data_IF_471906350724
#
_entry.id   IF_471906350724
#
_cell.length_a   1.000
_cell.length_b   1.000
_cell.length_c   1.000
_cell.angle_alpha   90.00
_cell.angle_beta   90.00
_cell.angle_gamma   90.00
#
_symmetry.space_group_name_H-M   'P 1'
#
loop_
_entity.id
_entity.type
_entity.pdbx_description
1 polymer ?
#
# COMPACT_ATOMS: atom_id res chain seq x y z
N UNK A 1 -37.41 -63.60 -2.21
CA UNK A 1 -36.45 -62.45 -2.82
C UNK A 1 -37.74 -60.94 -2.18
N UNK A 2 -36.31 -60.09 -1.93
CA UNK A 2 -36.67 -58.58 -2.14
C UNK A 2 -36.35 -57.94 -1.04
N UNK A 3 -35.72 -57.95 -0.93
CA UNK A 3 -35.10 -56.62 0.24
C UNK A 3 -35.44 -54.79 -0.44
N UNK A 4 -36.29 -54.16 0.50
CA UNK A 4 -36.35 -52.98 -0.01
C UNK A 4 -35.53 -52.27 0.47
N UNK A 5 -35.08 -51.57 -0.45
CA UNK A 5 -33.55 -50.37 -0.49
C UNK A 5 -33.70 -49.01 -0.17
N UNK A 6 -33.98 -48.63 1.53
CA UNK A 6 -34.13 -46.97 1.10
C UNK A 6 -32.90 -46.42 0.55
N UNK A 7 -33.46 -45.66 -0.48
CA UNK A 7 -32.26 -44.49 -1.19
C UNK A 7 -32.62 -43.61 -0.23
N UNK A 8 -31.14 -43.08 0.43
CA UNK A 8 -31.46 -41.55 1.35
C UNK A 8 -30.74 -40.92 0.32
N UNK A 9 -31.18 -39.93 -0.83
CA UNK A 9 -30.95 -38.86 -1.57
C UNK A 9 -30.38 -37.34 -0.46
N UNK A 10 -29.85 -37.63 -0.77
CA UNK A 10 -28.83 -36.42 0.28
C UNK A 10 -28.55 -35.64 -1.11
N UNK A 11 -29.49 -34.55 -0.89
CA UNK A 11 -29.80 -33.12 -1.85
C UNK A 11 -28.52 -32.19 -1.97
N UNK A 12 -27.28 -32.55 -2.58
CA UNK A 12 -26.46 -31.38 -2.46
C UNK A 12 -27.03 -29.99 -3.02
N UNK A 13 -27.73 -29.13 -2.07
CA UNK A 13 -28.04 -27.85 -2.47
C UNK A 13 -26.93 -27.43 -3.17
N UNK A 14 -26.66 -26.89 -4.47
CA UNK A 14 -25.96 -25.94 -4.94
C UNK A 14 -26.54 -24.89 -5.43
N UNK A 15 -25.52 -23.83 -4.29
CA UNK A 15 -26.23 -22.33 -4.03
C UNK A 15 -25.87 -21.71 -5.40
N UNK A 16 -26.64 -21.63 -6.17
CA UNK A 16 -26.47 -20.79 -7.80
C UNK A 16 -27.18 -19.25 -7.20
N UNK A 17 -25.82 -18.34 -7.58
CA UNK A 17 -26.50 -16.95 -6.94
C UNK A 17 -27.44 -16.36 -7.83
N UNK A 18 -27.67 -15.21 -6.83
CA UNK A 18 -29.43 -15.03 -8.30
C UNK A 18 -28.97 -13.81 -8.81
N UNK A 19 -29.93 -13.49 -9.65
CA UNK A 19 -29.65 -12.92 -11.24
C UNK A 19 -28.60 -11.49 -10.83
N UNK A 20 -29.07 -10.99 -9.14
CA UNK A 20 -28.59 -9.36 -8.99
C UNK A 20 -26.83 -10.22 -8.63
N UNK A 21 -27.02 -11.34 -7.85
CA UNK A 21 -25.28 -11.41 -7.67
C UNK A 21 -24.58 -11.66 -8.82
N UNK A 22 -24.76 -12.34 -10.00
CA UNK A 22 -24.21 -12.29 -11.13
C UNK A 22 -23.72 -11.28 -11.78
N UNK A 23 -24.97 -10.46 -11.81
CA UNK A 23 -24.17 -8.87 -12.05
C UNK A 23 -23.64 -8.46 -11.58
N UNK A 24 -23.24 -8.22 -10.44
CA UNK A 24 -22.36 -7.66 -9.32
C UNK A 24 -20.89 -8.99 -9.74
N UNK A 25 -20.76 -10.11 -10.10
CA UNK A 25 -20.07 -11.07 -10.53
C UNK A 25 -19.20 -10.21 -11.90
N UNK A 26 -20.03 -9.73 -13.19
CA UNK A 26 -19.76 -9.50 -13.79
C UNK A 26 -18.78 -8.46 -14.07
N UNK A 27 -19.54 -7.21 -12.95
CA UNK A 27 -19.23 -5.52 -13.10
C UNK A 27 -18.34 -5.59 -12.85
N UNK A 28 -17.82 -6.47 -11.54
CA UNK A 28 -16.19 -6.78 -11.00
C UNK A 28 -15.68 -7.37 -11.87
N UNK A 29 -15.73 -8.57 -12.89
CA UNK A 29 -15.02 -8.75 -13.88
C UNK A 29 -14.06 -7.65 -14.85
N UNK A 30 -15.81 -6.71 -15.21
CA UNK A 30 -15.41 -6.05 -16.42
C UNK A 30 -14.39 -4.88 -15.22
N UNK A 31 -14.58 -4.36 -13.79
CA UNK A 31 -13.62 -3.78 -13.03
C UNK A 31 -12.02 -4.16 -13.95
N UNK A 32 -11.69 -5.47 -13.10
CA UNK A 32 -10.57 -5.96 -13.65
C UNK A 32 -9.76 -5.46 -15.15
N UNK A 33 -10.82 -5.83 -16.00
CA UNK A 33 -10.34 -5.97 -17.41
C UNK A 33 -10.03 -4.16 -17.55
N UNK A 34 -10.67 -3.31 -17.14
CA UNK A 34 -10.74 -1.87 -17.13
C UNK A 34 -9.53 -1.59 -16.60
N UNK A 35 -8.51 -1.97 -15.09
CA UNK A 35 -7.54 -2.17 -14.70
C UNK A 35 -6.53 -2.26 -15.65
N UNK A 36 -6.29 -3.22 -16.53
CA UNK A 36 -5.69 -4.34 -16.78
C UNK A 36 -5.64 -3.46 -18.10
N UNK A 37 -6.40 -2.44 -18.52
CA UNK A 37 -6.27 -1.45 -19.64
C UNK A 37 -5.78 0.18 -19.55
N UNK A 38 -5.18 0.18 -18.32
CA UNK A 38 -4.79 1.42 -17.26
C UNK A 38 -5.66 2.47 -16.82
N UNK A 39 -7.24 1.93 -17.43
CA UNK A 39 -8.73 3.01 -17.12
C UNK A 39 -8.78 2.97 -15.31
N UNK A 40 -8.22 3.03 -14.57
CA UNK A 40 -8.18 3.45 -13.14
C UNK A 40 -9.83 3.71 -12.90
N UNK A 41 -10.19 4.77 -13.60
CA UNK A 41 -11.50 5.57 -13.10
C UNK A 41 -13.35 4.61 -13.74
N UNK A 42 -12.51 3.88 -14.56
CA UNK A 42 -13.94 3.12 -15.01
C UNK A 42 -13.77 1.56 -13.90
N UNK A 43 -12.48 0.95 -13.61
CA UNK A 43 -12.47 -0.20 -12.37
C UNK A 43 -12.92 0.51 -11.48
N UNK A 44 -12.82 1.50 -11.19
CA UNK A 44 -12.73 2.28 -9.57
C UNK A 44 -14.53 2.48 -9.33
N UNK A 45 -15.24 2.57 -10.50
CA UNK A 45 -16.66 2.85 -11.00
C UNK A 45 -16.99 1.69 -10.56
N UNK A 46 -17.55 0.75 -11.42
CA UNK A 46 -17.42 -0.55 -11.84
C UNK A 46 -17.18 -1.72 -10.47
N UNK A 47 -16.19 -1.47 -9.69
CA UNK A 47 -15.40 -2.20 -8.22
C UNK A 47 -17.13 -1.88 -7.63
N UNK A 48 -16.94 -0.06 -7.35
CA UNK A 48 -17.67 -0.01 -6.67
C UNK A 48 -19.75 -0.25 -6.68
N UNK A 49 -19.87 -0.37 -7.93
CA UNK A 49 -21.19 -0.62 -8.41
C UNK A 49 -21.44 -2.46 -8.08
N UNK A 50 -20.53 -3.04 -8.35
CA UNK A 50 -20.27 -5.04 -7.96
C UNK A 50 -20.58 -4.98 -6.37
N UNK A 51 -19.93 -3.98 -5.85
CA UNK A 51 -20.06 -3.75 -4.03
C UNK A 51 -21.74 -3.38 -3.45
N UNK A 52 -21.80 -2.44 -4.44
CA UNK A 52 -23.41 -1.78 -4.08
C UNK A 52 -24.56 -2.98 -4.71
N UNK A 53 -24.42 -3.93 -5.88
CA UNK A 53 -25.01 -5.03 -6.37
C UNK A 53 -24.94 -6.04 -5.34
N UNK A 54 -24.06 -6.08 -3.92
CA UNK A 54 -24.18 -7.33 -3.11
C UNK A 54 -23.25 -8.57 -3.38
N UNK A 55 -22.34 -8.08 -4.18
CA UNK A 55 -20.83 -8.95 -4.15
C UNK A 55 -20.75 -8.99 -2.81
N UNK A 56 -20.20 -10.70 -2.10
CA UNK A 56 -19.82 -10.85 -1.24
C UNK A 56 -18.51 -11.48 -1.43
N UNK A 57 -17.71 -10.70 -1.74
CA UNK A 57 -16.29 -11.65 -1.85
C UNK A 57 -15.24 -10.37 -1.45
N UNK A 58 -14.23 -11.26 -0.87
CA UNK A 58 -13.09 -10.32 0.29
C UNK A 58 -12.30 -9.72 -1.61
N UNK A 59 -11.80 -10.31 -2.68
CA UNK A 59 -11.54 -9.58 -3.73
C UNK A 59 -11.72 -8.68 -4.37
N UNK A 60 -12.67 -8.31 -4.16
CA UNK A 60 -13.45 -6.97 -4.99
C UNK A 60 -13.20 -5.87 -4.08
N UNK A 61 -12.71 -5.90 -2.35
CA UNK A 61 -12.82 -5.33 -1.39
C UNK A 61 -10.89 -4.55 -1.38
N UNK A 62 -10.29 -5.84 -1.65
CA UNK A 62 -9.20 -5.67 -1.98
C UNK A 62 -8.39 -4.91 -3.36
N UNK A 63 -9.34 -5.01 -4.07
CA UNK A 63 -9.19 -4.39 -5.44
C UNK A 63 -9.20 -3.11 -5.53
N UNK A 64 -10.42 -2.88 -4.91
CA UNK A 64 -11.09 -1.37 -4.72
C UNK A 64 -10.25 -0.77 -3.80
N UNK A 65 -9.85 -1.42 -2.90
CA UNK A 65 -9.24 -0.87 -2.00
C UNK A 65 -7.69 -0.25 -2.75
N UNK A 66 -7.12 -1.09 -3.11
CA UNK A 66 -5.98 -0.50 -4.12
C UNK A 66 -5.87 0.22 -5.42
N UNK A 67 -7.35 0.28 -6.15
CA UNK A 67 -7.66 0.95 -7.09
C UNK A 67 -7.83 2.48 -6.61
N UNK A 68 -8.40 2.58 -5.39
CA UNK A 68 -8.75 3.86 -4.80
C UNK A 68 -7.62 4.82 -3.78
N UNK A 69 -6.52 4.24 -3.77
CA UNK A 69 -5.04 4.14 -2.93
C UNK A 69 -4.27 4.93 -3.66
N UNK A 70 -4.29 3.72 -5.33
CA UNK A 70 -3.73 4.27 -6.13
C UNK A 70 -3.85 5.73 -7.23
N UNK A 71 -5.91 6.37 -6.98
CA UNK A 71 -6.47 6.97 -7.31
C UNK A 71 -5.75 8.48 -6.55
N UNK A 72 -5.18 8.37 -5.22
CA UNK A 72 -5.03 9.35 -3.82
C UNK A 72 -6.53 9.19 -3.37
N UNK A 73 -7.55 8.62 -3.34
CA UNK A 73 -8.53 8.01 -2.62
C UNK A 73 -8.24 7.54 -1.31
N UNK A 74 -7.47 8.29 -0.36
CA UNK A 74 -6.98 7.38 0.76
C UNK A 74 -7.81 6.99 1.62
N UNK A 75 -8.93 7.67 2.47
CA UNK A 75 -9.91 7.59 3.21
C UNK A 75 -10.54 6.43 2.88
N UNK A 76 -11.53 6.05 1.65
CA UNK A 76 -12.08 4.89 0.34
C UNK A 76 -10.94 3.50 0.35
N UNK A 77 -9.95 3.85 0.61
CA UNK A 77 -9.17 2.81 0.43
C UNK A 77 -8.92 2.18 1.86
N UNK A 78 -8.78 2.79 2.93
CA UNK A 78 -8.82 2.09 3.91
C UNK A 78 -9.87 1.52 4.32
N UNK A 79 -11.28 2.44 4.26
CA UNK A 79 -12.68 1.97 4.41
C UNK A 79 -12.86 0.62 3.46
N UNK A 80 -12.11 0.25 1.93
CA UNK A 80 -12.33 -0.88 1.42
C UNK A 80 -11.67 -2.15 2.17
N UNK A 81 -10.38 -1.30 2.69
CA UNK A 81 -9.17 -2.64 2.99
C UNK A 81 -9.81 -3.17 4.70
N UNK A 82 -10.65 -2.02 5.09
CA UNK A 82 -10.91 -2.53 6.39
C UNK A 82 -12.27 -3.66 6.53
N UNK A 83 -12.77 -3.65 4.99
CA UNK A 83 -13.78 -4.06 5.16
C UNK A 83 -13.17 -5.83 4.50
N UNK A 84 -12.13 -6.02 3.27
CA UNK A 84 -11.69 -6.74 3.22
C UNK A 84 -11.30 -7.60 4.49
N UNK A 85 -10.71 -6.97 5.78
CA UNK A 85 -10.06 -7.53 7.04
C UNK A 85 -11.77 -7.94 7.57
N UNK A 86 -12.92 -7.41 7.41
CA UNK A 86 -13.82 -8.05 7.95
C UNK A 86 -14.14 -9.37 7.72
N UNK A 87 -13.97 -9.14 6.26
CA UNK A 87 -13.93 -11.12 5.34
C UNK A 87 -12.94 -11.48 5.50
N UNK A 88 -11.99 -10.96 5.94
CA UNK A 88 -10.82 -11.96 5.54
C UNK A 88 -9.92 -12.30 7.08
N UNK A 89 -10.38 -12.38 8.25
CA UNK A 89 -10.14 -12.04 9.65
C UNK A 89 -8.43 -12.43 9.75
N UNK A 90 -8.73 -13.93 9.19
CA UNK A 90 -7.08 -14.80 9.17
C UNK A 90 -6.51 -13.79 7.85
N UNK A 91 -6.21 -13.19 7.48
CA UNK A 91 -5.48 -12.60 6.70
C UNK A 91 -4.95 -11.15 6.69
N UNK A 92 -5.67 -10.56 7.85
CA UNK A 92 -5.40 -9.71 7.71
C UNK A 92 -4.11 -9.00 8.57
N UNK A 93 -3.46 -10.05 8.48
CA UNK A 93 -1.98 -9.61 9.00
C UNK A 93 -1.01 -10.10 7.99
N UNK A 94 -1.83 -10.46 6.66
CA UNK A 94 -0.45 -10.19 5.70
C UNK A 94 -0.76 -8.66 4.45
N UNK A 95 -2.01 -8.03 5.17
CA UNK A 95 -2.20 -6.57 4.16
C UNK A 95 -1.80 -5.32 4.59
N UNK A 96 -0.34 -5.90 4.63
CA UNK A 96 0.37 -4.43 4.34
C UNK A 96 0.10 -2.97 3.54
N UNK A 97 -0.47 -3.59 2.90
CA UNK A 97 -0.98 -1.94 1.77
C UNK A 97 -2.08 -1.06 3.01
N UNK A 98 -2.76 -1.75 3.39
CA UNK A 98 -3.67 -1.29 4.71
C UNK A 98 -2.67 0.12 5.28
N UNK A 99 -1.76 -0.59 6.13
CA UNK A 99 -0.83 0.15 6.80
C UNK A 99 -0.41 1.35 5.93
N UNK A 100 -0.12 1.48 4.88
CA UNK A 100 0.70 2.25 3.89
C UNK A 100 -0.54 2.85 3.83
N UNK A 101 -1.91 2.86 3.34
CA UNK A 101 -3.07 3.90 3.57
C UNK A 101 -3.36 4.49 4.88
N UNK A 102 -3.11 3.60 5.77
CA UNK A 102 -3.16 4.24 7.06
C UNK A 102 -2.24 5.53 7.50
N UNK A 103 -0.63 5.58 6.89
CA UNK A 103 0.09 6.80 7.20
C UNK A 103 -0.87 7.78 6.20
N UNK A 104 -0.90 7.31 5.28
CA UNK A 104 -1.74 8.50 4.21
C UNK A 104 -3.24 9.03 4.43
N UNK A 105 -3.65 8.29 5.70
CA UNK A 105 -4.99 8.82 6.07
C UNK A 105 -4.66 9.56 7.40
N UNK A 106 -3.23 9.43 8.23
CA UNK A 106 -2.71 10.19 9.50
C UNK A 106 -3.57 9.41 10.32
N UNK A 107 -4.06 7.95 10.07
CA UNK A 107 -3.88 6.82 11.07
C UNK A 107 -2.96 5.95 11.72
N UNK A 108 -1.93 6.64 11.86
CA UNK A 108 -0.84 6.34 11.94
C UNK A 108 -0.36 5.28 13.45
N UNK A 109 -1.77 5.22 14.96
CA UNK A 109 -1.32 4.22 15.58
C UNK A 109 -2.44 2.89 14.79
N UNK A 110 -3.36 3.39 14.34
CA UNK A 110 -3.34 1.83 13.20
C UNK A 110 -2.78 1.38 12.18
N UNK A 111 -1.77 2.18 11.42
CA UNK A 111 -0.65 1.76 10.93
C UNK A 111 0.24 1.54 11.37
N UNK A 112 0.93 1.75 12.53
CA UNK A 112 1.70 1.02 13.74
C UNK A 112 1.61 -0.30 13.57
N UNK A 113 0.59 -0.44 14.39
CA UNK A 113 -0.15 -1.72 14.52
C UNK A 113 -0.31 -2.73 13.55
N UNK A 114 -0.63 -2.31 12.42
CA UNK A 114 -0.75 -2.99 11.12
C UNK A 114 0.28 -3.83 10.81
N UNK A 115 1.77 -2.79 10.84
CA UNK A 115 3.00 -3.38 10.91
C UNK A 115 3.66 -4.64 11.51
N UNK A 116 3.34 -4.11 12.92
CA UNK A 116 3.48 -5.44 13.96
C UNK A 116 3.07 -5.98 13.50
N UNK A 117 1.79 -6.06 13.14
CA UNK A 117 1.02 -7.67 12.74
C UNK A 117 1.68 -8.24 11.71
N UNK A 118 2.07 -7.56 10.28
CA UNK A 118 2.35 -8.17 9.25
C UNK A 118 4.12 -8.67 9.63
N UNK A 119 4.32 -7.87 10.76
CA UNK A 119 5.67 -8.52 10.92
C UNK A 119 5.56 -10.17 11.47
N UNK A 120 4.93 -10.53 11.75
CA UNK A 120 4.59 -12.06 12.52
C UNK A 120 4.41 -12.83 10.86
N UNK A 121 4.48 -12.23 10.21
CA UNK A 121 3.53 -13.19 8.94
C UNK A 121 5.16 -13.16 8.00
N UNK A 122 5.50 -11.91 7.80
CA UNK A 122 6.90 -12.05 7.28
C UNK A 122 8.20 -10.97 7.82
N UNK A 123 9.07 -11.80 8.78
CA UNK A 123 9.83 -11.04 9.28
C UNK A 123 11.59 -10.30 8.84
N UNK A 124 11.36 -10.41 7.99
CA UNK A 124 12.27 -10.21 7.03
C UNK A 124 12.02 -8.48 5.74
N UNK A 125 11.20 -8.28 6.11
CA UNK A 125 11.02 -6.92 4.76
C UNK A 125 11.33 -5.78 5.96
N UNK A 126 12.14 -4.95 5.00
CA UNK A 126 13.04 -3.53 5.63
C UNK A 126 11.74 -2.62 5.20
N UNK A 127 10.96 -2.98 4.20
CA UNK A 127 9.67 -1.67 4.12
C UNK A 127 8.37 -1.93 5.19
N UNK A 128 8.22 -3.04 5.78
CA UNK A 128 7.64 -2.67 7.19
C UNK A 128 8.43 -2.27 8.38
N UNK A 129 9.65 -2.69 8.41
CA UNK A 129 9.91 -1.78 9.85
C UNK A 129 10.27 0.12 9.49
N UNK A 130 10.50 0.26 8.60
CA UNK A 130 10.49 1.65 7.84
C UNK A 130 8.94 2.38 7.75
N UNK A 131 8.07 1.81 7.23
CA UNK A 131 6.36 2.20 7.28
C UNK A 131 6.22 2.49 9.04
N UNK A 132 6.19 0.99 9.78
CA UNK A 132 6.04 1.06 11.25
C UNK A 132 6.59 2.66 11.75
N UNK A 133 8.14 2.79 11.74
CA UNK A 133 8.73 3.56 11.98
C UNK A 133 8.35 5.04 11.69
N UNK A 134 7.69 5.25 10.40
CA UNK A 134 7.32 6.35 9.55
C UNK A 134 5.64 6.88 10.78
N UNK A 135 4.85 5.78 10.87
CA UNK A 135 3.91 5.85 11.64
C UNK A 135 4.35 6.31 12.80
N UNK A 136 4.66 5.23 13.92
CA UNK A 136 5.69 5.46 15.18
C UNK A 136 6.45 6.97 15.59
N UNK A 137 7.08 7.60 14.43
CA UNK A 137 7.36 8.88 14.57
C UNK A 137 6.44 9.64 14.28
N UNK A 138 5.91 10.07 13.43
CA UNK A 138 4.72 10.79 13.58
C UNK A 138 3.55 10.86 14.83
N UNK A 139 3.56 9.68 15.62
CA UNK A 139 3.09 10.01 16.72
C UNK A 139 3.58 10.12 18.13
N UNK A 140 5.08 9.37 18.16
CA UNK A 140 5.93 9.70 19.49
C UNK A 140 7.21 10.34 19.10
N UNK A 141 7.35 10.86 17.84
CA UNK A 141 8.76 11.55 17.66
C UNK A 141 9.83 10.47 17.11
N UNK A 142 10.85 10.87 16.49
CA UNK A 142 11.60 10.35 15.91
C UNK A 142 12.46 9.23 16.70
N UNK A 143 12.84 9.59 17.98
CA UNK A 143 13.73 9.52 18.94
C UNK A 143 13.54 8.09 19.55
N UNK A 144 12.26 8.34 19.98
CA UNK A 144 11.32 7.25 20.66
C UNK A 144 10.53 6.17 19.70
N UNK A 145 10.74 6.46 18.46
CA UNK A 145 10.06 5.41 17.28
C UNK A 145 11.25 4.83 17.56
N UNK A 146 12.55 5.26 17.42
CA UNK A 146 13.87 4.06 16.77
C UNK A 146 13.69 3.36 17.65
N UNK A 147 13.70 3.41 19.10
CA UNK A 147 13.53 2.58 20.26
C UNK A 147 12.63 1.48 19.86
N UNK A 148 11.52 1.73 19.18
CA UNK A 148 10.73 0.50 19.03
C UNK A 148 10.62 -0.04 17.36
N UNK A 149 12.05 0.01 16.80
CA UNK A 149 12.15 -0.61 15.48
C UNK A 149 12.38 -2.03 15.54
N UNK A 150 11.36 -2.23 14.18
CA UNK A 150 10.95 -3.73 14.21
C UNK A 150 12.20 -4.64 13.66
N UNK A 151 12.53 -6.05 14.19
CA UNK A 151 14.11 -6.34 13.61
C UNK A 151 14.03 -6.96 12.23
N UNK A 152 15.02 -6.39 11.73
CA UNK A 152 15.35 -7.56 10.00
C UNK A 152 16.47 -7.62 10.58
N UNK A 153 16.28 -9.45 10.36
CA UNK A 153 17.71 -9.95 10.22
C UNK A 153 18.68 -9.68 9.24
N UNK A 154 17.68 -9.53 7.88
CA UNK A 154 18.18 -9.34 6.90
C UNK A 154 17.71 -9.32 5.44
N UNK A 155 17.58 -8.19 4.70
CA UNK A 155 16.82 -8.16 3.58
C UNK A 155 18.16 -7.97 2.52
N UNK A 156 17.93 -9.00 1.13
CA UNK A 156 18.62 -9.56 0.03
C UNK A 156 18.87 -8.57 -1.19
N UNK A 157 17.67 -7.63 -1.07
CA UNK A 157 16.96 -6.49 -1.77
C UNK A 157 18.26 -5.17 -1.67
N UNK A 158 19.19 -4.43 -2.65
CA UNK A 158 19.44 -3.87 -2.50
C UNK A 158 18.88 -2.09 -2.77
N UNK A 159 18.83 -0.84 -2.08
CA UNK A 159 19.70 -0.65 -0.77
C UNK A 159 18.86 -1.01 0.41
N UNK A 160 17.95 -2.42 0.63
CA UNK A 160 17.43 -2.41 1.59
C UNK A 160 17.99 -2.45 3.47
N UNK A 161 18.88 -2.77 3.61
CA UNK A 161 19.67 -2.54 4.70
C UNK A 161 20.51 -1.46 4.84
N UNK A 162 20.84 -0.45 4.49
CA UNK A 162 21.16 0.04 3.92
C UNK A 162 20.08 1.95 4.00
N UNK A 163 18.97 1.49 3.82
CA UNK A 163 17.64 2.05 3.94
C UNK A 163 17.36 1.71 5.96
N UNK A 164 17.59 0.66 6.35
CA UNK A 164 17.18 0.10 7.21
C UNK A 164 18.07 0.88 8.32
N UNK A 165 19.04 0.79 8.24
CA UNK A 165 20.19 1.75 8.71
C UNK A 165 20.27 3.05 9.29
N UNK A 166 19.59 3.77 7.55
CA UNK A 166 19.41 5.42 7.67
C UNK A 166 18.21 5.43 8.63
N UNK A 167 17.58 4.83 8.87
CA UNK A 167 15.93 5.26 9.05
C UNK A 167 16.24 4.73 10.97
N UNK A 168 16.93 3.82 11.31
CA UNK A 168 17.45 3.33 12.69
C UNK A 168 18.56 4.71 13.27
N UNK A 169 18.97 5.56 12.51
CA UNK A 169 19.91 5.92 12.89
C UNK A 169 21.42 5.91 12.57
N UNK A 170 21.74 4.62 12.19
CA UNK A 170 23.17 4.11 12.48
C UNK A 170 23.90 3.94 11.51
N UNK A 171 22.87 4.47 10.01
CA UNK A 171 23.50 4.94 8.52
C UNK A 171 23.03 6.40 8.03
N UNK A 172 23.52 6.27 7.19
CA UNK A 172 23.48 7.82 6.40
C UNK A 172 22.73 7.92 4.98
N UNK A 173 22.29 8.89 4.30
CA UNK A 173 21.76 9.29 3.02
C UNK A 173 22.94 8.60 1.96
N UNK A 174 24.50 9.10 2.12
CA UNK A 174 25.52 8.66 1.23
C UNK A 174 25.77 6.99 1.32
N UNK A 175 25.16 6.18 2.20
CA UNK A 175 25.98 5.03 2.40
C UNK A 175 24.45 4.35 1.22
N UNK A 176 23.10 4.70 1.59
CA UNK A 176 22.40 4.39 0.90
C UNK A 176 22.53 4.78 -1.14
N UNK A 177 23.14 5.67 -1.26
CA UNK A 177 23.82 5.96 -2.33
C UNK A 177 24.42 5.40 -3.00
N UNK A 178 25.48 5.17 -2.05
CA UNK A 178 26.89 4.40 -2.75
C UNK A 178 26.51 2.78 -3.20
N UNK A 179 25.32 2.44 -2.29
CA UNK A 179 24.74 0.64 -2.20
C UNK A 179 24.00 0.90 -3.65
N UNK A 180 23.81 2.16 -4.24
CA UNK A 180 23.51 2.01 -5.97
C UNK A 180 24.27 2.55 -7.00
N UNK A 181 25.63 2.45 -6.93
CA UNK A 181 26.21 2.69 -7.33
C UNK A 181 26.85 1.68 -7.85
N UNK A 182 27.29 1.89 -9.33
CA UNK A 182 28.04 0.27 -10.06
C UNK A 182 27.28 -0.37 -10.99
N UNK A 183 27.66 -0.31 -12.47
CA UNK A 183 26.55 -0.69 -13.27
C UNK A 183 26.88 -1.96 -13.65
N UNK A 184 27.30 -3.31 -12.59
CA UNK A 184 27.48 -4.58 -12.95
C UNK A 184 26.27 -5.56 -12.90
N UNK A 185 25.18 -4.72 -12.84
CA UNK A 185 23.58 -5.40 -12.92
C UNK A 185 22.81 -5.22 -14.02
N UNK A 186 22.03 -5.98 -14.49
CA UNK A 186 21.20 -5.75 -14.89
C UNK A 186 20.04 -4.44 -15.41
N UNK A 187 19.50 -3.75 -16.22
CA UNK A 187 19.08 -3.11 -16.38
C UNK A 187 17.76 -2.58 -15.50
N UNK A 188 17.18 -3.77 -15.14
CA UNK A 188 15.96 -3.77 -14.63
C UNK A 188 16.40 -3.89 -13.16
N UNK A 189 17.29 -4.40 -12.80
CA UNK A 189 17.85 -4.27 -10.97
C UNK A 189 18.29 -2.86 -10.48
N UNK A 190 19.20 -2.13 -11.39
CA UNK A 190 19.37 -0.95 -11.54
C UNK A 190 18.09 0.27 -11.05
N UNK A 191 16.97 -0.35 -11.79
CA UNK A 191 16.13 0.60 -12.12
C UNK A 191 15.17 0.16 -10.36
N UNK A 192 15.18 -0.78 -10.07
CA UNK A 192 14.52 -0.91 -8.75
C UNK A 192 15.49 -0.40 -7.58
N UNK A 193 17.29 -0.74 -7.82
CA UNK A 193 17.58 -0.37 -6.07
C UNK A 193 17.58 1.30 -6.79
N UNK A 194 17.92 2.17 -7.67
CA UNK A 194 17.31 3.30 -7.53
C UNK A 194 16.11 3.37 -7.01
N UNK A 195 15.13 3.08 -7.17
CA UNK A 195 13.70 3.46 -7.36
C UNK A 195 13.36 3.84 -6.04
N UNK A 196 14.11 2.03 -4.77
CA UNK A 196 14.02 2.11 -3.36
C UNK A 196 15.16 3.16 -2.92
N UNK A 197 16.02 3.82 -3.13
CA UNK A 197 16.99 4.32 -2.96
C UNK A 197 16.49 6.08 -2.86
N UNK A 198 15.63 6.29 -3.47
CA UNK A 198 14.98 7.12 -4.13
C UNK A 198 13.67 7.70 -3.16
N UNK A 199 12.93 6.68 -3.51
CA UNK A 199 11.64 6.47 -2.32
C UNK A 199 11.55 6.74 -1.06
N UNK A 200 12.71 5.99 -0.36
CA UNK A 200 12.69 5.73 0.77
C UNK A 200 13.83 6.92 1.11
N UNK A 201 15.10 7.29 0.85
CA UNK A 201 15.43 8.84 0.99
C UNK A 201 14.60 9.88 1.27
N UNK A 202 13.88 9.84 0.24
CA UNK A 202 12.63 11.16 0.07
C UNK A 202 11.42 10.88 1.26
N UNK A 203 11.17 9.72 1.70
CA UNK A 203 10.41 9.51 2.61
C UNK A 203 11.22 10.11 3.92
N UNK A 204 12.20 9.80 4.17
CA UNK A 204 13.49 9.84 5.37
C UNK A 204 13.61 11.79 5.62
N UNK A 205 13.82 12.43 4.29
CA UNK A 205 14.14 13.97 4.39
C UNK A 205 12.61 14.40 4.96
N UNK A 206 11.46 14.15 4.47
CA UNK A 206 10.24 14.21 4.86
C UNK A 206 10.05 14.37 6.73
N UNK A 207 10.60 13.07 6.74
CA UNK A 207 10.15 12.56 7.93
C UNK A 207 11.16 13.81 9.25
N UNK A 208 12.38 13.65 8.35
CA UNK A 208 12.97 14.33 9.33
C UNK A 208 13.41 15.93 8.82
N UNK A 209 11.84 16.78 8.00
CA UNK A 209 11.53 18.06 8.16
C UNK A 209 12.48 18.50 7.20
N UNK A 210 12.86 17.94 6.03
CA UNK A 210 13.77 18.42 4.69
C UNK A 210 12.71 18.99 3.36
N UNK A 211 11.92 19.07 3.47
CA UNK A 211 11.02 19.34 2.33
C UNK A 211 11.70 19.51 0.93
N UNK A 212 12.49 19.68 0.50
CA UNK A 212 13.15 20.40 -0.75
C UNK A 212 14.12 19.01 -1.37
N UNK A 213 14.64 18.29 -0.22
CA UNK A 213 14.96 17.43 -0.51
C UNK A 213 14.49 16.00 -0.49
N UNK A 214 13.32 16.25 -0.10
CA UNK A 214 12.19 15.10 0.03
C UNK A 214 11.51 15.01 -1.35
N UNK A 215 11.22 16.51 -1.58
CA UNK A 215 10.10 16.57 -2.52
C UNK A 215 11.38 15.97 -4.17
N UNK A 216 12.54 16.33 -4.30
CA UNK A 216 13.17 16.20 -4.84
C UNK A 216 13.52 14.47 -5.33
N UNK A 217 13.82 13.75 -4.22
CA UNK A 217 13.80 12.43 -4.20
C UNK A 217 12.71 11.40 -4.49
N UNK A 218 11.23 12.38 -4.16
CA UNK A 218 10.18 11.62 -4.46
C UNK A 218 10.13 11.74 -6.04
N UNK A 219 10.33 12.93 -6.35
CA UNK A 219 9.84 13.03 -8.06
C UNK A 219 10.88 11.69 -8.76
N UNK A 220 11.95 11.67 -8.17
CA UNK A 220 13.46 10.64 -9.15
C UNK A 220 12.47 9.18 -8.78
N UNK A 221 11.30 8.69 -7.84
CA UNK A 221 11.45 7.72 -7.55
C UNK A 221 9.74 7.39 -8.32
N UNK A 222 9.09 8.96 -8.82
CA UNK A 222 7.73 8.83 -9.30
C UNK A 222 8.27 8.21 -11.02
N UNK A 223 9.45 9.42 -11.22
CA UNK A 223 9.25 9.46 -12.84
C UNK A 223 10.10 7.90 -13.48
N UNK A 224 10.68 7.55 -12.37
CA UNK A 224 11.26 6.38 -12.78
C UNK A 224 10.19 4.71 -12.02
N UNK A 225 9.25 4.85 -11.89
CA UNK A 225 8.41 3.50 -11.00
C UNK A 225 8.71 2.41 -11.56
N UNK A 226 8.71 1.58 -10.73
CA UNK A 226 8.93 0.29 -10.94
C UNK A 226 7.60 -0.36 -11.12
N UNK A 227 6.77 -1.49 -11.82
CA UNK A 227 5.55 -1.80 -12.24
C UNK A 227 4.87 -2.71 -10.92
N UNK A 228 4.88 -1.85 -9.99
CA UNK A 228 3.89 -2.85 -8.71
C UNK A 228 3.77 -1.92 -7.74
N UNK A 229 3.42 -2.33 -6.97
CA UNK A 229 2.62 -1.39 -6.36
C UNK A 229 3.47 -0.21 -4.79
N UNK A 230 4.58 -0.39 -5.14
CA UNK A 230 5.55 0.87 -4.70
C UNK A 230 5.26 2.02 -5.53
N UNK A 231 5.71 1.14 -6.59
CA UNK A 231 5.20 2.51 -7.58
C UNK A 231 4.47 3.63 -7.81
N UNK A 232 3.39 2.99 -7.60
CA UNK A 232 1.69 3.40 -6.98
C UNK A 232 2.12 4.82 -5.91
N UNK A 233 3.07 3.79 -4.26
CA UNK A 233 3.40 4.84 -3.43
C UNK A 233 3.74 5.77 -4.15
N UNK A 234 5.14 5.51 -4.59
CA UNK A 234 5.64 6.82 -4.93
C UNK A 234 4.76 7.97 -5.40
N UNK A 235 4.03 7.93 -6.54
CA UNK A 235 3.63 9.05 -7.30
C UNK A 235 2.40 9.22 -6.58
N UNK A 236 1.11 8.49 -5.59
CA UNK A 236 0.15 9.24 -4.71
C UNK A 236 1.42 9.65 -3.72
N UNK A 237 2.44 9.69 -3.21
CA UNK A 237 2.93 10.37 -2.18
C UNK A 237 3.31 11.89 -2.98
N UNK A 238 4.21 11.93 -3.87
CA UNK A 238 4.18 13.27 -4.98
C UNK A 238 2.46 13.88 -4.86
N UNK A 239 1.78 13.43 -5.46
CA UNK A 239 0.12 14.32 -5.73
C UNK A 239 -0.10 14.23 -4.36
N UNK A 240 -0.27 13.74 -3.24
CA UNK A 240 -0.83 14.43 -2.18
C UNK A 240 -0.17 15.19 -1.26
N UNK A 241 1.10 15.70 -1.47
CA UNK A 241 2.41 16.45 -1.26
C UNK A 241 1.99 17.88 -2.38
N UNK A 242 2.03 17.78 -3.29
CA UNK A 242 1.67 18.98 -4.87
C UNK A 242 0.37 19.72 -4.26
N UNK A 243 -0.73 18.88 -3.58
CA UNK A 243 -1.98 19.26 -3.66
C UNK A 243 -2.13 20.38 -2.28
N UNK A 244 -1.56 19.58 -1.52
CA UNK A 244 -0.96 20.76 -0.28
C UNK A 244 -0.07 22.14 -0.52
N UNK A 245 0.66 22.06 -1.00
CA UNK A 245 1.73 23.21 -1.18
C UNK A 245 0.70 24.56 -2.15
N UNK A 246 -0.21 23.73 -3.51
CA UNK A 246 -0.84 24.72 -3.88
C UNK A 246 -1.94 25.17 -3.21
N UNK A 247 -2.55 24.35 -2.29
CA UNK A 247 -3.54 24.62 -0.71
C UNK A 247 -3.21 25.66 0.05
N UNK A 248 -1.95 25.64 0.29
CA UNK A 248 -1.36 26.95 0.91
C UNK A 248 -1.27 27.83 0.59
N UNK A 249 -0.57 28.11 -0.43
CA UNK A 249 -0.58 28.72 -1.82
C UNK A 249 -2.05 29.97 -1.89
N UNK A 250 -2.45 28.95 -2.37
CA UNK A 250 -4.25 29.76 -2.70
C UNK A 250 -4.63 30.26 -0.82
N UNK A 251 -4.51 29.82 0.00
CA UNK A 251 -4.65 29.89 1.13
C UNK A 251 -3.99 31.41 2.30
N UNK A 252 -2.86 31.77 1.19
CA UNK A 252 -1.91 33.01 1.86
C UNK A 252 -2.45 34.30 0.92
N UNK A 253 -3.07 33.37 -0.49
CA UNK A 253 -3.42 34.80 -1.02
C UNK A 253 -5.08 35.34 -0.91
N UNK A 254 -5.77 34.26 -0.20
CA UNK A 254 -7.11 34.73 0.37
C UNK A 254 -7.36 35.60 1.52
N UNK A 255 -6.12 35.55 2.07
CA UNK A 255 -6.28 36.16 3.80
C UNK A 255 -5.17 37.75 3.07
N UNK A 256 -4.56 38.06 1.84
CA UNK A 256 -4.07 39.16 1.53
C UNK A 256 -5.26 40.25 1.08
N UNK A 257 -6.66 39.58 0.74
CA UNK A 257 -7.79 40.94 0.38
C UNK A 257 -8.21 41.05 1.77
#
# INVERSE_FOLDING_TARGET
MFKCLCIVTHSLLFFAPSLHGQMAVDLFRQAQVAASESDRSTAIQLAKEAVAGGIQDSSVQYFLGRQLFCDGQVQQAVTAFDEYVRLEPNQANRLWERGIAFYYAEKFDEGAKQFESYQQFHGNDVENAVWHLLCSGRRIGIPEARKKTLPIPGDRRVPMMEIYRLFQGTGTVADVDAAVKGETVGQDERTSRRFYANLYVGLYYEWTKQPEEALQRIRLAAEHPILHYMGDVARVHLQLRQKNDNSIEHAADDVAE
#
